data_IF_488329229153
#
_entry.id   IF_488329229153
#
_cell.length_a   1.000
_cell.length_b   1.000
_cell.length_c   1.000
_cell.angle_alpha   90.00
_cell.angle_beta   90.00
_cell.angle_gamma   90.00
#
_symmetry.space_group_name_H-M   'P 1'
#
loop_
_entity.id
_entity.type
_entity.pdbx_description
1 polymer ?
#
# COMPACT_ATOMS: atom_id res chain seq x y z
N UNK A 1 -11.12 -17.61 -12.66
CA UNK A 1 -9.82 -16.66 -12.58
C UNK A 1 -10.81 -15.66 -12.76
N UNK A 2 -10.10 -14.19 -11.74
CA UNK A 2 -10.47 -13.06 -12.14
C UNK A 2 -9.33 -12.09 -12.32
N UNK A 3 -9.94 -11.06 -13.15
CA UNK A 3 -9.01 -9.74 -13.59
C UNK A 3 -9.47 -8.44 -13.30
N UNK A 4 -8.47 -7.79 -12.68
CA UNK A 4 -8.93 -6.71 -12.62
C UNK A 4 -8.19 -5.33 -12.83
N UNK A 5 -8.46 -4.27 -13.50
CA UNK A 5 -7.20 -4.23 -14.14
C UNK A 5 -7.78 -2.33 -14.01
N UNK A 6 -6.45 -1.59 -13.81
CA UNK A 6 -6.69 -0.29 -13.86
C UNK A 6 -7.97 0.97 -13.27
N UNK A 7 -8.80 -0.01 -12.26
CA UNK A 7 -9.55 0.46 -11.56
C UNK A 7 -9.16 1.39 -10.65
N UNK A 8 -10.16 2.71 -11.24
CA UNK A 8 -9.75 3.83 -10.18
C UNK A 8 -9.66 3.74 -8.70
N UNK A 9 -10.60 3.45 -7.99
CA UNK A 9 -11.33 2.88 -6.76
C UNK A 9 -9.78 1.98 -5.95
N UNK A 10 -9.71 1.21 -7.33
CA UNK A 10 -8.79 0.03 -6.28
C UNK A 10 -7.39 0.09 -6.67
N UNK A 11 -6.72 0.83 -5.50
CA UNK A 11 -5.58 0.86 -5.42
C UNK A 11 -4.54 -0.24 -4.72
N UNK A 12 -2.72 -0.33 -5.15
CA UNK A 12 -1.96 -1.47 -4.90
C UNK A 12 -2.50 -2.28 -3.54
N UNK A 13 -2.41 -1.19 -2.65
CA UNK A 13 -3.31 -1.59 -1.23
C UNK A 13 -4.10 -2.88 -1.20
N UNK A 14 -5.11 -2.71 -1.98
CA UNK A 14 -5.99 -3.79 -2.25
C UNK A 14 -5.64 -5.19 -2.17
N UNK A 15 -4.60 -5.55 -3.00
CA UNK A 15 -4.15 -7.02 -3.08
C UNK A 15 -4.39 -7.48 -1.73
N UNK A 16 -4.06 -7.03 -0.70
CA UNK A 16 -4.02 -8.09 0.41
C UNK A 16 -5.68 -7.84 0.76
N UNK A 17 -6.23 -7.35 0.98
CA UNK A 17 -7.99 -7.61 0.97
C UNK A 17 -8.73 -8.12 -0.06
N UNK A 18 -7.82 -7.92 -1.10
CA UNK A 18 -9.03 -8.91 -2.55
C UNK A 18 -8.51 -10.19 -2.48
N UNK A 19 -7.19 -10.66 -1.71
CA UNK A 19 -6.75 -12.09 -1.27
C UNK A 19 -7.35 -12.95 -0.01
N UNK A 20 -7.69 -11.68 1.07
CA UNK A 20 -8.58 -12.46 1.90
C UNK A 20 -10.15 -12.38 1.94
N UNK A 21 -10.64 -11.64 0.93
CA UNK A 21 -12.07 -12.03 0.32
C UNK A 21 -11.80 -13.33 -0.91
N UNK A 22 -10.99 -13.87 -1.53
CA UNK A 22 -10.54 -14.65 -2.70
C UNK A 22 -10.90 -15.50 -1.44
N UNK A 23 -9.86 -16.07 -0.34
CA UNK A 23 -10.06 -16.75 0.70
C UNK A 23 -11.24 -17.24 1.36
N UNK A 24 -12.11 -16.56 1.42
CA UNK A 24 -13.17 -16.17 2.24
C UNK A 24 -14.34 -17.34 1.27
N UNK A 25 -14.21 -16.68 0.08
CA UNK A 25 -15.37 -17.28 -0.95
C UNK A 25 -14.56 -18.57 -1.46
N UNK A 26 -13.70 -19.07 -1.14
CA UNK A 26 -12.92 -20.48 -1.95
C UNK A 26 -13.35 -21.17 -0.53
N UNK A 27 -13.37 -20.55 0.68
CA UNK A 27 -13.43 -21.46 1.76
C UNK A 27 -15.15 -21.78 1.76
N UNK A 28 -16.24 -20.62 1.64
CA UNK A 28 -17.41 -21.03 1.06
C UNK A 28 -17.66 -21.98 0.34
N UNK A 29 -16.97 -21.88 -1.13
CA UNK A 29 -17.40 -22.87 -2.18
C UNK A 29 -16.59 -23.58 -2.03
N UNK A 30 -15.88 -24.58 -1.39
CA UNK A 30 -14.88 -26.00 -0.86
C UNK A 30 -16.41 -26.52 -0.07
N UNK A 31 -16.81 -26.01 0.47
CA UNK A 31 -17.96 -26.88 1.57
C UNK A 31 -19.71 -26.73 0.67
N UNK A 32 -19.21 -25.97 -0.47
CA UNK A 32 -21.02 -26.30 -1.22
C UNK A 32 -20.24 -26.73 -2.51
N UNK A 33 -19.06 -27.70 -2.86
CA UNK A 33 -18.37 -28.26 -3.76
C UNK A 33 -18.12 -27.29 -4.77
N UNK A 34 -17.94 -26.23 -4.98
CA UNK A 34 -18.47 -25.41 -5.73
C UNK A 34 -16.82 -25.10 -6.79
N UNK A 35 -16.31 -24.56 -7.85
CA UNK A 35 -15.21 -24.25 -8.73
C UNK A 35 -14.88 -22.84 -7.74
N UNK A 36 -13.28 -23.61 -6.89
CA UNK A 36 -12.77 -22.39 -6.94
C UNK A 36 -12.07 -21.18 -7.40
N UNK A 37 -11.85 -20.15 -7.11
CA UNK A 37 -11.05 -19.13 -7.40
C UNK A 37 -9.39 -19.28 -7.72
N UNK A 38 -9.09 -19.98 -8.32
CA UNK A 38 -7.15 -20.11 -8.81
C UNK A 38 -6.56 -19.68 -9.11
N UNK A 39 -6.91 -18.15 -9.38
CA UNK A 39 -5.83 -16.83 -10.42
C UNK A 39 -6.29 -15.83 -10.17
N UNK A 40 -5.74 -14.75 -9.98
CA UNK A 40 -6.03 -13.51 -9.48
C UNK A 40 -5.12 -12.64 -10.84
N UNK A 41 -5.25 -11.96 -11.86
CA UNK A 41 -4.80 -11.22 -12.59
C UNK A 41 -5.16 -9.95 -12.13
N UNK A 42 -4.27 -9.28 -11.28
CA UNK A 42 -4.27 -7.52 -11.05
C UNK A 42 -3.33 -6.77 -11.00
N UNK A 43 -3.79 -5.58 -12.02
CA UNK A 43 -3.21 -4.55 -12.27
C UNK A 43 -4.19 -3.18 -11.52
N UNK A 44 -3.72 -2.95 -10.16
CA UNK A 44 -3.96 -2.16 -9.51
C UNK A 44 -3.77 0.17 -10.39
N UNK A 45 -4.42 0.49 -9.89
CA UNK A 45 -4.43 1.76 -10.84
C UNK A 45 -2.84 2.15 -10.57
N UNK A 46 -2.69 2.64 -12.25
CA UNK A 46 -1.13 3.43 -11.75
C UNK A 46 -1.50 5.19 -12.32
N UNK A 47 -0.52 5.75 -11.36
CA UNK A 47 -0.93 6.91 -11.35
C UNK A 47 0.79 7.85 -12.26
N UNK A 48 0.37 8.00 -13.46
CA UNK A 48 1.78 8.69 -14.32
C UNK A 48 1.69 9.28 -14.31
N UNK A 49 1.04 10.39 -12.63
CA UNK A 49 1.02 11.56 -12.97
C UNK A 49 0.54 12.37 -13.64
N UNK A 50 1.42 14.48 -13.70
CA UNK A 50 0.76 15.18 -14.65
C UNK A 50 1.88 15.04 -15.44
N UNK A 51 3.37 14.87 -16.22
CA UNK A 51 4.08 15.18 -16.68
C UNK A 51 3.98 16.04 -17.78
N UNK A 52 3.16 16.61 -17.65
CA UNK A 52 2.61 17.55 -19.16
C UNK A 52 1.83 18.87 -18.39
N UNK A 53 1.82 19.13 -17.17
CA UNK A 53 1.56 20.27 -16.78
C UNK A 53 2.47 21.19 -16.53
N UNK A 54 3.49 21.14 -15.83
CA UNK A 54 4.77 21.52 -16.01
C UNK A 54 6.24 20.81 -16.65
N UNK A 55 7.22 21.38 -16.41
CA UNK A 55 8.46 20.72 -16.79
C UNK A 55 8.98 20.41 -15.81
N UNK A 56 8.45 20.56 -14.35
CA UNK A 56 9.04 20.15 -13.17
C UNK A 56 7.64 19.04 -11.94
N UNK A 57 6.61 18.65 -13.28
CA UNK A 57 6.03 18.02 -12.94
C UNK A 57 6.28 16.35 -12.55
N UNK A 58 5.88 15.56 -11.29
CA UNK A 58 6.42 14.59 -10.91
C UNK A 58 5.32 13.10 -11.14
N UNK A 59 5.91 12.01 -11.84
CA UNK A 59 5.39 10.71 -11.87
C UNK A 59 5.48 10.03 -10.61
N UNK A 60 4.51 9.18 -10.02
CA UNK A 60 4.79 8.98 -9.02
C UNK A 60 4.40 7.37 -8.81
N UNK A 61 3.82 6.64 -9.56
CA UNK A 61 3.27 5.21 -10.17
C UNK A 61 2.16 4.77 -9.16
N UNK A 62 2.68 4.48 -7.84
CA UNK A 62 1.87 4.04 -6.56
C UNK A 62 0.94 5.40 -5.98
N UNK A 63 1.65 6.44 -5.79
CA UNK A 63 1.05 6.89 -5.21
C UNK A 63 0.40 8.26 -6.54
N UNK A 64 -0.77 8.88 -6.16
CA UNK A 64 -0.81 10.49 -6.74
C UNK A 64 -0.04 11.38 -6.55
N UNK A 65 -0.18 11.35 -5.62
CA UNK A 65 1.03 12.61 -4.85
C UNK A 65 2.56 12.42 -4.32
N UNK A 66 2.89 13.00 -3.84
CA UNK A 66 4.53 12.89 -2.89
C UNK A 66 4.08 12.66 -1.92
N UNK A 67 4.17 11.33 -1.50
CA UNK A 67 4.59 10.97 0.34
C UNK A 67 5.62 10.69 0.73
N UNK A 68 6.05 10.51 2.00
CA UNK A 68 6.98 10.27 2.54
C UNK A 68 7.54 8.77 2.13
N UNK A 69 9.00 8.97 1.61
CA UNK A 69 9.83 7.93 1.07
C UNK A 69 10.03 6.47 2.16
N UNK A 70 10.47 7.22 3.39
CA UNK A 70 10.36 6.09 4.43
C UNK A 70 9.19 5.08 4.62
N UNK A 71 8.19 6.23 4.58
CA UNK A 71 6.64 5.10 4.53
C UNK A 71 5.86 4.23 3.21
N UNK A 72 6.64 5.06 2.32
CA UNK A 72 6.41 4.56 0.99
C UNK A 72 7.04 3.51 0.31
N UNK A 73 8.13 3.53 0.60
CA UNK A 73 9.10 1.79 0.33
C UNK A 73 9.29 1.36 1.11
N UNK A 74 8.93 1.35 2.24
CA UNK A 74 8.35 0.33 3.19
C UNK A 74 7.70 -0.38 2.88
N UNK A 75 6.84 0.70 2.95
CA UNK A 75 5.16 0.16 2.51
C UNK A 75 4.67 -0.80 1.63
N UNK A 76 5.57 -0.63 0.62
CA UNK A 76 5.42 -0.94 -0.94
C UNK A 76 5.38 -2.25 -0.63
N UNK A 77 6.99 -2.80 -0.46
CA UNK A 77 7.43 -4.08 -0.09
C UNK A 77 6.70 -4.56 0.83
N UNK A 78 6.61 -4.27 2.24
CA UNK A 78 5.78 -4.76 3.33
C UNK A 78 4.17 -4.92 2.32
N UNK A 79 3.31 -4.38 2.17
CA UNK A 79 2.56 -4.96 0.74
C UNK A 79 2.39 -6.21 -0.05
N UNK A 80 4.12 -6.07 -0.78
CA UNK A 80 4.09 -7.49 -1.65
C UNK A 80 4.56 -8.76 -1.19
N UNK A 81 5.46 -8.54 0.12
CA UNK A 81 5.40 -9.32 1.44
C UNK A 81 4.12 -10.20 1.85
N UNK A 82 3.13 -9.56 1.55
CA UNK A 82 2.03 -9.93 2.62
C UNK A 82 1.25 -10.69 1.69
N UNK A 83 1.15 -10.33 0.73
CA UNK A 83 0.51 -10.50 -0.81
C UNK A 83 0.84 -11.76 -1.56
N UNK A 84 2.54 -12.13 -1.46
CA UNK A 84 2.95 -12.80 -1.96
C UNK A 84 2.57 -14.18 -1.17
N UNK A 85 3.29 -14.50 0.35
CA UNK A 85 2.89 -15.18 1.45
C UNK A 85 1.60 -15.42 1.01
N UNK A 86 0.45 -14.83 1.40
CA UNK A 86 -1.03 -15.32 0.92
C UNK A 86 -1.41 -15.89 -0.33
N UNK A 87 -0.99 -15.45 -1.18
CA UNK A 87 -0.73 -16.21 -2.87
C UNK A 87 0.04 -17.05 -2.59
N UNK A 88 0.58 -17.27 -2.26
CA UNK A 88 1.90 -18.82 -2.36
C UNK A 88 0.87 -19.76 -1.17
N UNK A 89 0.65 -19.50 -0.20
CA UNK A 89 -0.09 -20.38 0.64
C UNK A 89 -1.16 -20.75 -0.10
N UNK A 90 -1.93 -20.13 -0.77
CA UNK A 90 -3.41 -20.04 -1.17
C UNK A 90 -2.94 -21.14 -2.54
N UNK A 91 -2.46 -21.20 -3.07
CA UNK A 91 -1.39 -21.76 -4.67
C UNK A 91 -2.20 -20.99 -5.43
N UNK A 92 -2.91 -19.39 -5.76
CA UNK A 92 -3.28 -18.86 -6.39
C UNK A 92 -2.01 -18.72 -7.43
N UNK A 93 -2.21 -18.35 -8.86
CA UNK A 93 -2.14 -18.01 -9.88
C UNK A 93 -1.76 -17.03 -10.56
N UNK A 94 -1.00 -16.55 -11.54
CA UNK A 94 -0.97 -15.63 -12.00
C UNK A 94 -0.81 -13.89 -11.60
N UNK A 95 -0.80 -13.64 -9.96
CA UNK A 95 -0.55 -12.50 -9.02
C UNK A 95 0.90 -12.33 -9.25
N UNK A 96 2.16 -13.52 -9.05
CA UNK A 96 3.14 -13.78 -9.00
C UNK A 96 3.67 -14.07 -10.07
N UNK A 97 3.16 -14.74 -11.44
CA UNK A 97 3.85 -15.71 -12.40
C UNK A 97 4.37 -14.34 -12.92
N UNK A 98 5.60 -14.76 -14.23
CA UNK A 98 6.30 -13.91 -14.92
C UNK A 98 5.46 -13.39 -15.94
N UNK A 99 5.94 -12.16 -16.14
CA UNK A 99 5.22 -11.43 -16.98
C UNK A 99 3.48 -11.28 -16.74
N UNK A 100 2.75 -11.25 -16.47
CA UNK A 100 1.42 -10.94 -15.71
C UNK A 100 1.51 -9.46 -14.96
N UNK A 101 0.17 -9.11 -15.19
CA UNK A 101 -0.54 -7.77 -14.87
C UNK A 101 0.53 -7.56 -13.72
N UNK A 102 0.26 -8.17 -12.51
CA UNK A 102 0.85 -7.49 -11.48
C UNK A 102 2.25 -7.55 -11.04
N UNK A 103 3.20 -8.43 -11.70
CA UNK A 103 4.66 -8.80 -11.97
C UNK A 103 5.09 -7.33 -12.69
N UNK A 104 4.27 -7.01 -13.64
CA UNK A 104 4.45 -6.12 -14.60
C UNK A 104 4.22 -4.45 -14.21
N UNK A 105 2.97 -4.09 -13.41
CA UNK A 105 3.58 -3.07 -12.21
C UNK A 105 4.07 -2.68 -11.35
N UNK A 106 4.47 -4.05 -10.15
CA UNK A 106 5.82 -4.06 -9.93
C UNK A 106 7.05 -3.68 -9.83
N UNK A 107 7.38 -3.86 -11.41
CA UNK A 107 8.69 -3.08 -12.13
C UNK A 107 8.10 -2.18 -12.87
N UNK A 108 7.14 -1.06 -13.31
CA UNK A 108 7.17 -0.03 -13.29
C UNK A 108 6.89 1.13 -12.11
N UNK A 109 6.33 1.03 -10.97
CA UNK A 109 6.83 1.49 -10.02
C UNK A 109 8.12 2.35 -10.03
N UNK A 110 7.88 3.34 -9.51
CA UNK A 110 9.78 4.01 -9.77
C UNK A 110 10.56 4.20 -8.29
N UNK A 111 11.39 2.90 -8.60
CA UNK A 111 12.69 2.59 -7.54
C UNK A 111 14.17 2.34 -8.13
N UNK A 112 14.82 1.98 -7.74
CA UNK A 112 16.20 1.33 -8.29
C UNK A 112 15.65 0.47 -8.98
N UNK A 113 16.92 0.67 -10.25
CA UNK A 113 16.82 -0.70 -10.88
C UNK A 113 16.91 -2.03 -10.34
N UNK A 114 15.70 -3.11 -10.39
CA UNK A 114 15.96 -4.88 -10.05
C UNK A 114 15.64 -4.27 -8.56
N UNK A 115 15.39 -3.56 -7.89
CA UNK A 115 14.09 -3.75 -6.61
C UNK A 115 13.28 -5.22 -6.26
N UNK A 116 12.56 -4.49 -7.24
CA UNK A 116 10.91 -5.19 -7.22
C UNK A 116 11.60 -6.39 -7.80
N UNK A 117 12.37 -6.88 -8.68
CA UNK A 117 12.50 -8.22 -8.81
C UNK A 117 13.82 -9.31 -7.81
N UNK A 118 14.62 -8.31 -7.14
CA UNK A 118 15.48 -8.68 -5.91
C UNK A 118 14.91 -9.00 -5.08
N UNK A 119 13.40 -8.27 -4.63
CA UNK A 119 12.65 -8.98 -3.03
C UNK A 119 11.73 -9.88 -4.04
N UNK A 120 11.00 -9.97 -4.65
CA UNK A 120 10.41 -11.01 -5.26
C UNK A 120 11.55 -12.46 -5.27
N UNK A 121 12.80 -12.61 -6.02
CA UNK A 121 13.74 -13.67 -5.62
C UNK A 121 13.83 -13.76 -4.41
N UNK A 122 14.48 -13.14 -3.32
CA UNK A 122 14.77 -13.39 -2.33
C UNK A 122 13.44 -13.83 -1.33
N UNK A 123 11.75 -13.39 -1.44
CA UNK A 123 10.98 -14.30 -1.29
C UNK A 123 10.91 -15.56 -1.76
N UNK A 124 11.14 -15.90 -2.90
CA UNK A 124 11.02 -17.40 -3.18
C UNK A 124 11.98 -18.55 -2.62
N UNK A 125 13.58 -17.74 -2.50
CA UNK A 125 14.76 -18.65 -1.92
C UNK A 125 14.46 -18.88 -0.41
N UNK A 126 13.97 -17.18 -0.06
CA UNK A 126 13.41 -17.77 1.44
C UNK A 126 12.89 -19.02 1.99
N UNK A 127 11.63 -19.18 1.32
CA UNK A 127 10.76 -20.03 1.05
C UNK A 127 10.78 -21.53 0.47
N UNK A 128 12.39 -21.71 -0.14
CA UNK A 128 13.46 -22.65 -0.58
C UNK A 128 14.09 -23.18 0.80
N UNK A 129 14.58 -22.22 1.26
CA UNK A 129 15.70 -22.28 2.00
C UNK A 129 15.30 -23.29 3.30
N UNK A 130 16.73 -24.38 3.41
CA UNK A 130 16.36 -25.35 4.66
C UNK A 130 17.57 -25.37 5.52
N UNK A 131 18.40 -24.35 5.45
CA UNK A 131 19.12 -24.22 6.22
C UNK A 131 19.17 -22.55 6.63
N UNK A 132 19.89 -22.49 7.89
CA UNK A 132 19.67 -21.20 8.42
C UNK A 132 20.44 -19.79 7.64
N UNK A 133 21.91 -20.26 7.14
CA UNK A 133 22.52 -19.70 6.44
C UNK A 133 22.21 -18.70 5.12
N UNK A 134 21.48 -20.18 4.30
CA UNK A 134 20.84 -19.48 2.73
C UNK A 134 19.64 -18.67 3.59
N UNK A 135 18.52 -18.99 4.94
CA UNK A 135 17.49 -18.09 5.02
C UNK A 135 18.14 -16.93 5.08
N UNK A 136 18.78 -16.73 6.12
CA UNK A 136 20.01 -15.39 6.11
C UNK A 136 20.49 -14.17 4.95
N UNK A 137 21.01 -14.96 4.31
CA UNK A 137 21.33 -14.39 2.70
C UNK A 137 19.96 -14.37 1.92
N UNK A 138 18.86 -14.78 2.31
CA UNK A 138 17.38 -14.41 1.55
C UNK A 138 17.09 -13.04 2.05
N UNK A 139 17.18 -13.38 3.82
CA UNK A 139 16.49 -12.12 4.59
C UNK A 139 17.58 -11.03 4.32
N UNK A 140 18.22 -10.96 3.64
CA UNK A 140 19.29 -9.68 3.75
C UNK A 140 18.91 -9.01 1.84
N UNK A 141 18.79 -10.32 1.32
CA UNK A 141 18.45 -9.76 -0.51
C UNK A 141 16.76 -8.97 -0.41
N UNK A 142 15.99 -9.53 0.83
CA UNK A 142 14.98 -9.35 1.12
C UNK A 142 14.62 -7.81 1.08
N UNK A 143 15.52 -7.68 2.66
CA UNK A 143 15.45 -5.99 3.14
C UNK A 143 16.51 -4.96 2.51
N UNK A 144 17.17 -5.53 1.26
CA UNK A 144 18.07 -4.34 1.16
C UNK A 144 17.50 -3.91 0.18
N UNK A 145 16.44 -3.80 -0.85
CA UNK A 145 15.54 -3.05 -1.31
C UNK A 145 14.60 -2.29 -0.66
N UNK A 146 14.66 -2.24 0.68
CA UNK A 146 13.60 -2.16 1.50
C UNK A 146 14.48 -0.93 2.29
N UNK A 147 15.56 -1.10 1.82
CA UNK A 147 16.60 0.21 3.29
C UNK A 147 17.24 0.44 2.02
N UNK A 148 18.07 0.51 1.13
CA UNK A 148 18.43 1.46 0.50
C UNK A 148 17.68 2.59 -0.37
N UNK A 149 18.75 4.09 -0.12
CA UNK A 149 18.02 4.75 -0.02
C UNK A 149 17.31 5.55 0.89
N UNK A 150 17.19 4.85 2.40
CA UNK A 150 16.57 5.68 3.13
C UNK A 150 17.20 5.40 4.73
N UNK A 151 18.71 4.33 4.81
CA UNK A 151 19.66 4.09 5.76
C UNK A 151 21.04 4.50 5.32
N UNK A 152 21.76 5.07 5.42
CA UNK A 152 22.95 5.84 5.57
C UNK A 152 24.26 5.09 5.86
N UNK A 153 24.12 3.68 6.51
CA UNK A 153 25.47 2.94 6.95
C UNK A 153 24.91 1.29 6.58
N UNK A 154 24.19 1.21 5.39
CA UNK A 154 24.22 0.17 4.44
C UNK A 154 25.49 -0.76 4.48
N UNK A 155 26.38 0.36 4.29
CA UNK A 155 27.84 0.23 3.88
C UNK A 155 28.62 -0.42 4.63
N UNK A 156 28.04 -0.43 5.79
CA UNK A 156 28.92 -0.78 7.10
C UNK A 156 28.13 -2.23 7.92
N UNK A 157 26.94 -2.75 6.80
CA UNK A 157 26.10 -4.02 7.17
C UNK A 157 27.02 -5.43 7.33
N UNK A 158 27.83 -5.34 6.53
CA UNK A 158 28.80 -6.27 6.87
C UNK A 158 30.39 -6.09 7.28
N UNK A 159 30.53 -7.07 8.41
CA UNK A 159 29.72 -8.34 7.96
C UNK A 159 28.69 -8.15 9.63
N UNK A 160 28.64 -7.41 10.41
CA UNK A 160 28.18 -7.61 11.74
C UNK A 160 26.86 -7.75 11.94
N UNK A 161 26.23 -6.71 10.94
CA UNK A 161 24.92 -6.31 11.04
C UNK A 161 24.26 -7.64 10.64
N UNK A 162 24.89 -7.68 9.24
CA UNK A 162 24.19 -9.03 8.72
C UNK A 162 24.47 -10.39 9.14
N UNK A 163 25.14 -10.36 10.08
CA UNK A 163 25.31 -11.76 10.18
C UNK A 163 24.76 -11.84 12.27
N UNK A 164 24.41 -10.52 12.78
CA UNK A 164 23.98 -10.56 14.29
C UNK A 164 22.92 -10.06 14.57
N UNK A 165 22.33 -9.16 13.65
CA UNK A 165 20.95 -8.42 14.01
C UNK A 165 19.68 -8.40 12.97
N UNK A 166 20.43 -8.27 11.97
CA UNK A 166 19.16 -8.34 11.23
C UNK A 166 18.23 -9.62 11.02
N UNK A 167 17.29 -9.78 10.92
CA UNK A 167 15.75 -10.91 11.36
C UNK A 167 15.76 -11.47 12.75
N UNK A 168 16.34 -10.19 13.60
CA UNK A 168 15.90 -11.13 15.25
C UNK A 168 14.69 -10.39 15.59
N UNK A 169 14.80 -9.38 15.41
CA UNK A 169 13.60 -8.23 15.88
C UNK A 169 12.52 -8.42 15.17
N UNK A 170 11.26 -9.07 15.17
CA UNK A 170 9.93 -9.15 14.74
C UNK A 170 8.80 -8.05 15.61
N UNK A 171 8.92 -6.83 15.12
CA UNK A 171 7.65 -5.92 15.09
C UNK A 171 6.12 -5.60 15.43
N UNK A 172 5.37 -6.01 16.25
CA UNK A 172 4.27 -5.71 15.89
C UNK A 172 3.38 -4.50 15.52
N UNK A 173 2.76 -4.57 14.68
CA UNK A 173 1.38 -3.88 14.03
C UNK A 173 0.45 -3.77 14.68
N UNK A 174 -0.12 -2.91 15.28
CA UNK A 174 -1.40 -3.03 15.78
C UNK A 174 -2.46 -2.33 15.03
N UNK A 175 -2.59 -2.18 13.68
CA UNK A 175 -3.62 -1.51 12.46
C UNK A 175 -3.98 -3.17 11.88
N UNK A 176 -3.03 -3.72 11.48
CA UNK A 176 -3.23 -5.17 10.66
C UNK A 176 -3.18 -6.52 11.32
N UNK A 177 -2.81 -6.68 12.43
CA UNK A 177 -2.80 -7.54 13.52
C UNK A 177 -1.53 -8.73 13.41
N UNK A 178 -0.50 -7.72 12.31
CA UNK A 178 0.79 -8.90 11.82
C UNK A 178 2.34 -8.29 13.06
N UNK A 179 3.08 -9.41 12.63
CA UNK A 179 4.28 -9.41 13.42
C UNK A 179 5.45 -8.71 12.12
N UNK A 180 6.21 -8.16 11.56
CA UNK A 180 7.09 -8.58 10.66
C UNK A 180 8.06 -7.97 10.84
N UNK A 181 9.44 -8.13 10.12
CA UNK A 181 10.93 -7.85 10.30
C UNK A 181 10.19 -5.88 10.66
N UNK A 182 11.48 -5.07 11.45
CA UNK A 182 11.49 -3.90 12.10
C UNK A 182 11.81 -3.44 11.01
N UNK A 183 12.12 -3.45 9.52
CA UNK A 183 12.25 -2.91 8.97
C UNK A 183 11.50 -2.53 7.64
N UNK A 184 9.96 -2.86 7.88
CA UNK A 184 8.96 -2.89 7.50
C UNK A 184 8.43 -1.33 8.14
N UNK A 185 8.89 -0.97 9.13
CA UNK A 185 8.11 0.03 10.23
C UNK A 185 9.13 1.17 9.89
N UNK A 186 8.50 2.39 9.37
CA UNK A 186 9.47 3.73 9.64
C UNK A 186 10.05 4.11 10.78
N UNK A 187 11.14 4.78 11.05
CA UNK A 187 12.15 5.26 11.45
C UNK A 187 11.13 5.65 13.34
N UNK A 188 10.41 6.53 12.73
CA UNK A 188 8.75 7.21 13.53
C UNK A 188 8.08 6.02 14.28
N UNK A 189 8.04 4.83 13.30
CA UNK A 189 6.92 4.14 14.22
C UNK A 189 7.62 3.05 14.70
N UNK A 190 8.75 2.78 15.05
CA UNK A 190 9.73 2.03 15.25
C UNK A 190 10.05 2.42 17.07
N UNK A 191 9.77 3.83 17.45
CA UNK A 191 9.72 4.23 18.59
C UNK A 191 8.07 4.67 19.23
N UNK A 192 7.18 4.09 18.35
CA UNK A 192 6.43 4.41 19.34
C UNK A 192 5.98 3.20 20.04
N UNK A 193 5.25 3.41 20.87
CA UNK A 193 4.44 2.18 21.90
C UNK A 193 3.58 1.19 21.38
N UNK A 194 3.56 -0.20 21.28
CA UNK A 194 3.11 -1.27 20.86
C UNK A 194 1.58 -1.02 20.31
N UNK A 195 0.55 -0.63 21.18
CA UNK A 195 -0.72 -0.21 20.79
C UNK A 195 -0.40 1.44 19.48
N UNK A 196 0.00 1.75 19.53
CA UNK A 196 0.08 3.12 18.85
C UNK A 196 1.18 2.89 17.63
N UNK A 197 1.65 1.49 17.22
CA UNK A 197 2.82 1.25 16.74
C UNK A 197 1.58 0.63 14.77
N UNK A 198 2.12 1.39 13.73
CA UNK A 198 1.32 1.09 12.83
C UNK A 198 2.55 0.88 11.84
N UNK A 199 2.91 -0.01 11.02
CA UNK A 199 3.66 -0.34 9.95
C UNK A 199 3.47 0.25 9.14
N UNK A 200 4.51 0.47 8.11
CA UNK A 200 4.48 1.26 6.58
C UNK A 200 3.41 0.97 6.15
N UNK A 201 3.34 0.20 5.98
CA UNK A 201 2.31 -0.99 4.48
C UNK A 201 0.70 -0.54 5.19
N UNK A 202 0.40 -0.44 6.58
CA UNK A 202 -0.97 0.26 6.50
C UNK A 202 -0.96 1.58 6.83
N UNK A 203 0.39 2.60 7.13
CA UNK A 203 0.50 4.06 6.73
C UNK A 203 0.42 3.79 5.37
N UNK A 204 1.27 3.38 4.21
CA UNK A 204 0.64 3.83 2.98
C UNK A 204 -0.52 3.30 2.71
N UNK A 205 -1.38 2.79 3.14
CA UNK A 205 -2.86 2.04 2.82
C UNK A 205 -3.69 2.97 3.16
N UNK A 206 -3.33 3.82 4.43
CA UNK A 206 -4.09 4.77 4.91
C UNK A 206 -4.19 5.89 3.93
N UNK A 207 -2.93 6.20 3.49
CA UNK A 207 -2.38 7.14 2.38
C UNK A 207 -3.20 7.13 1.21
N UNK A 208 -3.41 6.36 0.60
CA UNK A 208 -3.78 5.62 -0.52
C UNK A 208 -5.30 5.73 -0.65
N UNK A 209 -5.86 5.08 0.20
CA UNK A 209 -6.91 5.04 0.58
C UNK A 209 -7.63 6.75 0.77
N UNK A 210 -6.62 7.83 1.28
CA UNK A 210 -7.23 9.59 1.38
C UNK A 210 -7.12 9.98 0.63
N UNK A 211 -6.46 9.44 -0.83
CA UNK A 211 -5.88 9.87 -1.75
C UNK A 211 -7.65 10.80 -2.09
N UNK A 212 -7.85 11.81 -2.79
CA UNK A 212 -9.05 12.97 -3.48
C UNK A 212 -8.90 12.76 -5.00
N UNK A 213 -7.53 12.21 -5.38
CA UNK A 213 -7.50 12.35 -7.11
C UNK A 213 -8.90 12.13 -7.92
N UNK A 214 -8.90 12.62 -8.76
CA UNK A 214 -10.28 12.41 -10.03
C UNK A 214 -11.82 12.22 -9.43
N UNK A 215 -11.65 12.41 -8.24
CA UNK A 215 -12.82 12.69 -7.51
C UNK A 215 -13.41 11.28 -6.67
N UNK A 216 -12.18 10.68 -6.41
CA UNK A 216 -12.04 9.42 -5.36
C UNK A 216 -13.16 9.57 -4.46
N UNK A 217 -12.47 11.26 -3.70
CA UNK A 217 -13.86 10.74 -2.55
C UNK A 217 -15.51 11.01 -2.76
N UNK A 218 -15.96 11.51 -3.59
CA UNK A 218 -17.04 11.65 -4.56
C UNK A 218 -17.66 10.15 -4.88
N UNK A 219 -16.74 9.77 -5.78
CA UNK A 219 -16.97 8.30 -5.94
C UNK A 219 -17.17 7.65 -5.01
N UNK A 220 -16.08 7.75 -4.13
CA UNK A 220 -16.51 6.74 -2.97
C UNK A 220 -17.95 7.12 -1.63
N UNK A 221 -18.13 8.40 -1.94
CA UNK A 221 -19.81 8.79 -1.74
C UNK A 221 -20.88 7.99 -1.84
N UNK A 222 -20.76 7.88 -3.09
CA UNK A 222 -21.96 7.33 -3.66
C UNK A 222 -21.80 6.04 -3.33
N UNK A 223 -20.82 5.30 -3.86
CA UNK A 223 -20.41 3.78 -3.14
C UNK A 223 -21.50 3.58 -1.65
N UNK A 224 -20.62 4.24 -0.99
CA UNK A 224 -21.09 4.33 0.66
C UNK A 224 -22.86 4.56 0.46
N UNK A 225 -23.43 4.65 -0.33
CA UNK A 225 -24.99 4.83 -0.78
C UNK A 225 -25.30 3.09 -0.75
N UNK A 226 -25.05 2.91 -1.52
CA UNK A 226 -25.04 1.00 -1.75
C UNK A 226 -24.37 0.56 -0.43
N UNK A 227 -23.83 0.55 0.26
CA UNK A 227 -23.25 -0.08 1.27
C UNK A 227 -23.27 0.75 3.03
N UNK A 228 -24.36 1.31 3.06
CA UNK A 228 -24.59 1.88 4.44
C UNK A 228 -24.00 1.70 5.62
N UNK A 229 -24.26 0.03 5.67
CA UNK A 229 -24.16 -0.31 6.82
C UNK A 229 -22.57 -1.24 6.91
N UNK A 230 -21.78 -0.64 5.85
CA UNK A 230 -20.07 -1.26 6.13
C UNK A 230 -19.69 -0.28 6.82
N UNK A 231 -18.60 -1.02 7.06
CA UNK A 231 -17.76 -0.70 8.52
C UNK A 231 -16.28 -0.65 7.84
N UNK A 232 -15.82 0.04 6.89
CA UNK A 232 -14.51 -0.21 6.61
C UNK A 232 -13.05 -0.65 7.41
N UNK A 233 -13.17 -0.24 8.65
CA UNK A 233 -12.35 -0.55 9.86
C UNK A 233 -12.48 -1.96 10.39
N UNK A 234 -13.13 -2.83 10.35
CA UNK A 234 -13.31 -4.43 10.76
C UNK A 234 -12.61 -5.25 9.89
N UNK A 235 -12.24 -6.36 10.74
CA UNK A 235 -11.27 -7.08 10.35
C UNK A 235 -11.62 -7.87 9.26
N UNK A 236 -10.91 -8.61 8.24
CA UNK A 236 -11.33 -9.11 6.99
C UNK A 236 -11.22 -10.43 7.74
N UNK A 237 -11.24 -11.63 7.07
CA UNK A 237 -10.94 -12.99 7.44
C UNK A 237 -9.65 -13.10 6.89
N UNK A 238 -8.85 -13.44 7.62
CA UNK A 238 -6.84 -13.44 6.89
C UNK A 238 -6.60 -14.60 6.25
N UNK A 239 -6.40 -14.53 5.01
CA UNK A 239 -5.61 -15.38 3.99
C UNK A 239 -4.90 -16.02 5.09
N UNK A 240 -4.19 -17.28 5.12
CA UNK A 240 -3.22 -17.88 5.76
C UNK A 240 -1.92 -17.75 4.94
N UNK A 241 -1.12 -17.34 5.93
CA UNK A 241 0.70 -17.69 5.04
C UNK A 241 1.07 -18.92 5.42
N UNK A 242 2.36 -19.18 4.85
CA UNK A 242 3.54 -20.34 4.94
C UNK A 242 3.66 -20.50 5.80
N UNK A 243 4.05 -21.88 6.83
CA UNK A 243 4.65 -21.75 7.97
C UNK A 243 6.16 -21.65 8.11
N UNK A 244 7.08 -21.55 6.88
CA UNK A 244 7.97 -21.01 6.98
C UNK A 244 8.04 -19.67 6.67
N UNK A 245 7.54 -18.54 7.04
CA UNK A 245 7.15 -17.44 6.61
C UNK A 245 7.26 -16.82 7.97
N UNK A 246 6.60 -17.49 9.26
CA UNK A 246 6.87 -17.11 10.91
C UNK A 246 7.70 -16.35 11.19
N UNK A 247 9.25 -16.64 10.44
CA UNK A 247 10.43 -15.63 11.03
C UNK A 247 10.81 -14.56 10.39
N UNK A 248 9.56 -14.13 9.79
CA UNK A 248 9.87 -12.65 8.87
C UNK A 248 8.35 -12.16 9.01
N UNK A 249 7.83 -12.41 8.68
CA UNK A 249 5.69 -12.29 8.71
C UNK A 249 5.05 -13.55 9.45
N UNK A 250 4.22 -13.02 10.61
CA UNK A 250 3.08 -14.19 11.04
C UNK A 250 2.19 -13.04 11.69
N UNK A 251 0.95 -13.52 11.63
CA UNK A 251 -0.44 -12.84 11.97
C UNK A 251 -0.46 -13.47 13.38
N UNK A 252 -0.43 -12.41 14.55
CA UNK A 252 -0.50 -12.34 15.74
C UNK A 252 -2.15 -12.36 16.34
N UNK A 253 -2.64 -11.36 16.36
CA UNK A 253 -4.52 -11.77 16.17
C UNK A 253 -5.18 -10.20 16.00
N UNK A 254 -6.06 -10.67 14.64
CA UNK A 254 -7.16 -9.66 14.67
C UNK A 254 -8.38 -9.12 15.76
N UNK A 255 -8.12 -9.88 16.60
CA UNK A 255 -8.82 -10.05 17.78
C UNK A 255 -8.43 -9.12 18.79
N UNK A 256 -9.42 -8.00 19.45
CA UNK A 256 -8.81 -7.15 20.94
C UNK A 256 -8.85 -8.49 22.14
N UNK A 257 -7.98 -8.67 22.35
CA UNK A 257 -8.37 -9.24 23.84
C UNK A 257 -8.28 -8.72 25.03
N UNK A 258 -9.28 -8.09 25.81
CA UNK A 258 -9.66 -7.42 26.72
C UNK A 258 -9.24 -8.15 27.87
N UNK A 259 -8.49 -7.83 28.82
CA UNK A 259 -8.00 -8.45 29.92
C UNK A 259 -9.82 -8.51 31.00
N UNK A 260 -10.05 -9.17 32.00
CA UNK A 260 -11.37 -9.15 32.67
C UNK A 260 -10.86 -8.41 33.59
N UNK A 261 -9.12 -8.26 33.68
CA UNK A 261 -8.94 -7.87 34.80
C UNK A 261 -8.28 -6.41 34.86
N UNK A 262 -8.60 -5.63 34.63
CA UNK A 262 -8.43 -3.94 34.70
C UNK A 262 -7.63 -4.04 35.99
N UNK A 263 -6.42 -3.70 35.72
CA UNK A 263 -5.87 -3.64 37.14
C UNK A 263 -6.46 -2.15 37.75
N UNK A 264 -7.50 -2.51 38.80
CA UNK A 264 -8.05 -1.20 39.52
C UNK A 264 -7.03 -0.60 40.43
N UNK A 265 -6.04 0.44 39.98
CA UNK A 265 -5.14 1.64 40.76
C UNK A 265 -6.18 2.23 41.79
N UNK A 266 -5.73 2.76 42.76
CA UNK A 266 -6.03 3.85 43.60
C UNK A 266 -5.64 5.15 43.30
N UNK A 267 -6.00 6.03 43.17
CA UNK A 267 -5.43 7.56 43.19
C UNK A 267 -4.84 8.19 44.34
N UNK A 268 -4.40 9.16 44.51
CA UNK A 268 -4.01 9.66 45.78
C UNK A 268 -4.77 10.25 46.74
N UNK A 269 -6.19 10.31 46.13
CA UNK A 269 -7.66 10.47 47.15
C UNK A 269 -8.46 9.29 47.49
N UNK A 270 -8.33 7.79 47.05
CA UNK A 270 -8.43 6.80 47.54
C UNK A 270 -9.08 5.94 46.57
N UNK A 271 -9.83 6.86 45.06
CA UNK A 271 -10.70 6.52 44.00
C UNK A 271 -9.95 5.27 43.11
N UNK A 272 -10.86 4.76 43.75
CA UNK A 272 -10.64 3.21 42.64
C UNK A 272 -10.81 3.84 41.41
N UNK A 273 -10.08 3.58 40.43
CA UNK A 273 -10.17 3.24 38.98
C UNK A 273 -9.38 2.41 38.10
N UNK A 274 -10.47 1.46 37.17
CA UNK A 274 -9.71 0.98 35.88
C UNK A 274 -8.89 1.76 35.74
N UNK A 275 -7.10 1.22 35.52
CA UNK A 275 -6.39 1.56 34.05
C UNK A 275 -6.43 0.85 33.16
N UNK A 276 -7.23 1.30 31.87
CA UNK A 276 -7.03 0.58 30.71
C UNK A 276 -5.84 0.03 30.43
N UNK A 277 -5.28 -1.25 30.50
CA UNK A 277 -4.04 -1.79 30.06
C UNK A 277 -3.75 -1.21 28.73
N UNK A 278 -3.10 -0.68 28.24
CA UNK A 278 -2.52 -0.54 27.25
C UNK A 278 -2.31 -1.34 26.00
N UNK A 279 -1.86 -2.86 26.40
CA UNK A 279 -1.99 -4.24 26.13
C UNK A 279 -3.78 -3.78 25.23
N UNK A 280 -5.10 -4.11 26.32
CA UNK A 280 -5.79 -4.42 25.71
C UNK A 280 -6.32 -3.41 24.56
N UNK A 281 -5.82 -1.98 24.28
CA UNK A 281 -6.29 -1.64 23.10
C UNK A 281 -5.91 -1.48 22.19
N UNK A 282 -4.49 -2.78 21.68
CA UNK A 282 -3.94 -2.46 21.00
C UNK A 282 -4.53 -3.05 19.58
N UNK A 283 -5.13 -3.78 19.78
CA UNK A 283 -6.19 -4.14 18.56
C UNK A 283 -7.67 -2.98 18.20
N UNK A 284 -7.73 -1.78 18.75
CA UNK A 284 -8.37 -1.37 18.45
C UNK A 284 -7.85 0.23 17.55
N UNK A 285 -6.58 -0.01 17.53
CA UNK A 285 -5.88 1.05 16.64
C UNK A 285 -5.75 0.89 14.74
N UNK A 286 -7.03 -0.30 14.48
CA UNK A 286 -6.67 -0.25 13.06
C UNK A 286 -7.27 1.19 12.04
N UNK A 287 -6.22 1.36 11.00
CA UNK A 287 -6.53 2.53 10.68
C UNK A 287 -6.98 2.79 9.45
N UNK A 288 -6.89 1.42 8.63
CA UNK A 288 -7.19 1.29 7.02
C UNK A 288 -8.47 0.61 6.91
N UNK A 289 -9.10 1.41 5.59
CA UNK A 289 -10.96 1.22 5.40
C UNK A 289 -10.58 0.35 4.49
N UNK A 290 -10.00 -1.17 4.46
CA UNK A 290 -9.94 -2.47 3.55
C UNK A 290 -11.03 -3.88 4.08
N UNK A 291 -11.85 -3.17 5.08
CA UNK A 291 -13.46 -4.38 5.14
C UNK A 291 -13.91 -4.70 4.10
N UNK A 292 -13.68 -6.15 3.73
CA UNK A 292 -14.64 -6.52 3.07
C UNK A 292 -15.87 -7.28 3.89
N UNK A 293 -15.89 -7.10 5.04
CA UNK A 293 -16.38 -7.80 6.27
C UNK A 293 -17.85 -7.40 5.71
N UNK A 294 -19.18 -8.30 5.86
CA UNK A 294 -20.68 -7.54 5.94
C UNK A 294 -20.99 -6.92 4.47
N UNK A 295 -20.58 -7.24 3.43
CA UNK A 295 -20.53 -6.81 2.16
C UNK A 295 -22.30 -7.33 1.42
N UNK A 296 -22.91 -6.92 1.34
CA UNK A 296 -24.44 -7.43 1.33
C UNK A 296 -23.87 -8.22 -0.76
N UNK A 297 -24.48 -9.22 -0.89
CA UNK A 297 -24.78 -10.54 -1.71
C UNK A 297 -25.25 -9.46 -3.17
N UNK A 298 -24.85 -9.52 -4.30
CA UNK A 298 -25.15 -8.94 -5.52
C UNK A 298 -26.83 -9.28 -5.58
N UNK A 299 -27.48 -10.42 -5.33
CA UNK A 299 -29.13 -10.38 -5.25
C UNK A 299 -29.49 -9.29 -4.31
N UNK A 300 -28.78 -9.39 -3.08
CA UNK A 300 -29.53 -7.66 -2.29
C UNK A 300 -29.62 -6.65 -2.73
N UNK A 301 -28.17 -6.74 -3.20
CA UNK A 301 -28.03 -4.96 -4.32
C UNK A 301 -28.95 -5.15 -5.22
N UNK A 302 -29.65 -6.04 -6.12
CA UNK A 302 -30.72 -6.35 -7.01
C UNK A 302 -32.07 -6.11 -6.63
N UNK A 303 -32.35 -6.61 -6.06
CA UNK A 303 -33.64 -6.95 -5.09
C UNK A 303 -34.71 -6.23 -4.89
N UNK A 304 -35.69 -6.32 -4.56
CA UNK A 304 -36.66 -5.59 -3.75
C UNK A 304 -36.47 -4.11 -3.74
N UNK A 305 -37.58 -3.68 -3.09
CA UNK A 305 -38.07 -2.04 -3.44
C UNK A 305 -37.15 -1.52 -2.81
N UNK A 306 -36.88 -1.79 -1.58
CA UNK A 306 -35.47 -0.60 -0.93
C UNK A 306 -34.05 -0.59 -1.91
N UNK A 307 -34.12 -1.73 -2.81
CA UNK A 307 -33.20 -1.78 -3.60
C UNK A 307 -32.99 -0.79 -4.32
N UNK A 308 -34.46 -0.62 -5.53
CA UNK A 308 -34.44 0.39 -6.39
C UNK A 308 -34.42 1.61 -5.84
N UNK A 309 -35.20 2.20 -4.67
CA UNK A 309 -34.92 3.56 -4.01
C UNK A 309 -33.25 3.96 -3.76
N UNK A 310 -32.53 2.82 -3.19
CA UNK A 310 -31.11 3.33 -2.81
C UNK A 310 -30.30 3.19 -4.53
N UNK A 311 -30.76 2.58 -5.24
CA UNK A 311 -29.89 2.46 -6.92
C UNK A 311 -30.48 4.19 -7.53
N UNK A 312 -32.12 4.29 -7.24
CA UNK A 312 -32.41 5.62 -7.39
C UNK A 312 -31.71 7.37 -6.94
N UNK A 313 -31.16 7.02 -5.75
CA UNK A 313 -30.02 7.93 -5.17
C UNK A 313 -29.19 7.67 -5.67
N UNK A 314 -28.14 6.69 -5.96
CA UNK A 314 -26.93 6.39 -6.64
C UNK A 314 -26.84 6.96 -8.00
N UNK A 315 -27.93 6.64 -9.28
CA UNK A 315 -28.23 7.32 -10.15
C UNK A 315 -28.37 8.63 -10.13
N UNK A 316 -29.08 9.72 -9.27
CA UNK A 316 -28.84 10.69 -8.62
C UNK A 316 -27.61 11.44 -8.21
N UNK A 317 -27.14 11.20 -7.54
CA UNK A 317 -25.61 11.21 -6.95
C UNK A 317 -24.55 11.05 -8.21
N UNK A 318 -24.36 10.21 -8.99
CA UNK A 318 -23.83 10.16 -10.26
C UNK A 318 -24.43 11.19 -11.67
N UNK A 319 -25.28 11.66 -11.78
CA UNK A 319 -26.21 12.86 -12.36
C UNK A 319 -25.27 13.79 -11.94
N UNK A 320 -25.52 13.69 -11.00
CA UNK A 320 -25.21 14.80 -9.83
C UNK A 320 -23.29 15.80 -10.11
N UNK A 321 -22.63 14.26 -10.43
CA UNK A 321 -21.35 14.36 -10.19
C UNK A 321 -20.79 14.47 -11.86
N UNK A 322 -21.82 14.35 -12.56
CA UNK A 322 -21.67 14.02 -13.92
C UNK A 322 -21.65 15.79 -14.76
N UNK A 323 -23.18 16.56 -14.13
CA UNK A 323 -23.40 17.93 -14.65
C UNK A 323 -21.95 18.86 -13.70
N UNK A 324 -21.95 18.26 -12.52
CA UNK A 324 -20.85 19.14 -11.97
C UNK A 324 -19.62 19.38 -13.21
N UNK A 325 -19.10 17.98 -13.41
CA UNK A 325 -17.83 18.26 -14.25
C UNK A 325 -18.38 18.86 -15.81
N UNK A 326 -19.46 19.16 -16.31
CA UNK A 326 -19.70 19.34 -17.35
C UNK A 326 -19.56 20.79 -16.98
N UNK A 327 -19.94 21.42 -16.15
CA UNK A 327 -20.06 22.57 -15.66
C UNK A 327 -18.64 23.58 -15.63
N UNK A 328 -18.00 22.69 -14.75
CA UNK A 328 -16.71 23.31 -14.80
C UNK A 328 -15.86 23.20 -16.13
N UNK A 329 -16.15 21.87 -17.07
CA UNK A 329 -15.54 22.53 -18.46
C UNK A 329 -15.88 23.44 -19.13
N UNK A 330 -17.37 23.43 -19.08
CA UNK A 330 -17.97 25.00 -19.52
C UNK A 330 -17.39 25.98 -18.95
N UNK A 331 -17.66 26.53 -17.73
CA UNK A 331 -16.61 27.44 -17.42
C UNK A 331 -15.58 27.19 -17.98
N UNK A 332 -14.49 26.66 -17.73
CA UNK A 332 -13.02 26.74 -18.21
C UNK A 332 -13.18 27.13 -19.48
N UNK A 333 -13.55 26.56 -20.53
CA UNK A 333 -13.80 26.95 -22.36
C UNK A 333 -14.12 28.42 -22.27
N UNK A 334 -15.29 28.82 -21.71
CA UNK A 334 -15.48 30.45 -21.91
C UNK A 334 -14.79 31.10 -21.15
N UNK A 335 -13.92 30.89 -20.14
CA UNK A 335 -13.61 32.05 -19.36
C UNK A 335 -12.24 32.43 -19.85
N UNK A 336 -11.63 31.34 -21.11
CA UNK A 336 -10.38 31.80 -21.75
C UNK A 336 -10.72 32.78 -22.99
N UNK A 337 -11.64 33.40 -23.36
CA UNK A 337 -12.15 33.98 -24.64
C UNK A 337 -12.40 35.55 -24.19
N UNK A 338 -12.12 36.37 -23.18
CA UNK A 338 -12.81 37.24 -22.71
C UNK A 338 -11.96 38.20 -21.64
N UNK A 339 -10.45 37.84 -20.95
CA UNK A 339 -9.37 38.61 -20.77
C UNK A 339 -7.96 37.81 -20.59
N UNK A 340 -6.70 38.46 -20.73
CA UNK A 340 -5.78 37.69 -20.05
C UNK A 340 -5.74 37.89 -18.62
N UNK A 341 -6.14 37.05 -18.31
CA UNK A 341 -6.28 36.80 -16.33
C UNK A 341 -5.11 36.57 -16.23
N UNK A 342 -4.27 37.26 -15.32
CA UNK A 342 -3.16 37.36 -14.42
C UNK A 342 -3.38 35.75 -13.57
N UNK A 343 -3.14 34.97 -14.36
CA UNK A 343 -2.77 34.20 -13.20
C UNK A 343 -3.14 33.01 -12.30
N UNK A 344 -4.04 33.29 -12.15
CA UNK A 344 -4.94 31.82 -10.78
C UNK A 344 -5.74 31.28 -12.12
N UNK A 345 -5.81 31.11 -13.23
CA UNK A 345 -5.74 29.61 -13.67
C UNK A 345 -4.76 28.93 -14.34
N UNK A 346 -4.35 28.03 -14.14
CA UNK A 346 -3.26 27.17 -13.91
C UNK A 346 -2.89 27.13 -15.46
N UNK A 347 -1.49 27.50 -15.93
CA UNK A 347 -1.05 27.13 -17.73
C UNK A 347 -1.93 25.89 -18.11
N UNK A 348 -2.25 26.02 -19.61
CA UNK A 348 -2.49 25.51 -20.09
C UNK A 348 -1.40 24.43 -20.54
N UNK A 349 -1.46 22.48 -20.65
CA UNK A 349 -0.58 21.49 -21.11
C UNK A 349 -0.12 21.73 -22.23
N UNK A 350 1.27 21.37 -22.10
CA UNK A 350 2.86 21.66 -23.27
C UNK A 350 2.14 20.88 -24.37
N UNK A 351 1.00 19.96 -24.29
CA UNK A 351 0.59 18.79 -24.85
C UNK A 351 -0.99 19.38 -25.83
N UNK A 352 -1.25 20.55 -25.56
CA UNK A 352 -2.26 21.29 -26.05
C UNK A 352 -3.74 20.17 -25.41
N UNK A 353 -3.81 19.79 -24.40
CA UNK A 353 -4.64 19.63 -23.34
C UNK A 353 -5.00 20.07 -22.44
N UNK A 354 -5.96 20.65 -22.30
CA UNK A 354 -6.69 21.23 -21.07
C UNK A 354 -6.92 20.01 -19.86
N UNK A 355 -6.05 20.69 -18.96
CA UNK A 355 -6.47 19.68 -17.45
C UNK A 355 -7.88 19.74 -17.09
N UNK A 356 -8.38 18.49 -17.59
CA UNK A 356 -9.97 18.36 -18.16
C UNK A 356 -10.65 19.11 -16.31
N UNK A 357 -9.98 19.18 -15.05
CA UNK A 357 -10.23 19.32 -14.05
C UNK A 357 -8.89 19.77 -13.25
N UNK A 358 -9.41 20.74 -11.56
CA UNK A 358 -8.68 21.40 -10.75
C UNK A 358 -8.05 19.58 -9.91
N UNK A 359 -8.67 18.51 -10.33
CA UNK A 359 -8.79 17.20 -9.57
C UNK A 359 -7.78 16.06 -10.42
N UNK A 360 -7.23 16.71 -11.29
CA UNK A 360 -5.67 16.02 -12.35
C UNK A 360 -4.52 17.01 -11.92
N UNK A 361 -4.78 17.96 -11.17
CA UNK A 361 -3.49 18.72 -10.48
C UNK A 361 -3.04 17.89 -9.32
N UNK A 362 -1.76 17.43 -9.06
CA UNK A 362 -1.30 16.80 -8.08
C UNK A 362 -0.88 17.72 -7.44
N UNK A 363 -1.19 17.35 -6.08
CA UNK A 363 -0.98 18.32 -4.88
C UNK A 363 0.40 18.74 -5.15
N UNK A 364 0.26 19.57 -4.19
CA UNK A 364 2.00 20.46 -4.51
C UNK A 364 2.71 19.72 -3.57
N UNK A 365 3.86 19.65 -3.77
CA UNK A 365 5.15 18.78 -2.93
C UNK A 365 4.84 19.58 -1.63
N UNK A 366 3.75 18.77 -0.48
CA UNK A 366 3.90 20.01 0.96
C UNK A 366 5.50 19.69 1.52
N UNK A 367 5.81 20.55 1.97
CA UNK A 367 7.01 20.79 2.82
C UNK A 367 6.84 20.29 4.15
N UNK A 368 5.92 18.65 3.99
CA UNK A 368 6.71 17.83 5.17
C UNK A 368 7.53 17.27 5.43
N UNK A 369 8.46 17.41 6.72
CA UNK A 369 9.66 17.34 6.85
C UNK A 369 9.98 15.48 6.73
N UNK A 370 10.95 15.51 5.60
CA UNK A 370 11.60 14.14 4.85
C UNK A 370 11.78 14.25 3.96
N UNK A 371 12.22 13.40 3.07
CA UNK A 371 12.57 12.68 1.97
C UNK A 371 11.20 12.17 1.07
N UNK A 372 10.84 13.08 -0.37
CA UNK A 372 9.58 12.65 -0.94
C UNK A 372 9.67 10.97 -1.77
N UNK A 373 8.86 10.90 -1.25
CA UNK A 373 8.77 9.40 -2.18
C UNK A 373 9.37 9.63 -4.11
N UNK A 374 10.10 8.59 -4.70
CA UNK A 374 10.41 8.26 -5.88
C UNK A 374 9.76 8.44 -6.91
N UNK A 375 9.56 9.67 -7.46
CA UNK A 375 9.45 9.51 -9.10
C UNK A 375 10.39 9.15 -9.64
N UNK A 376 10.28 8.80 -11.14
CA UNK A 376 11.14 8.69 -12.37
C UNK A 376 12.82 9.27 -12.10
N UNK A 377 12.40 10.81 -12.21
CA UNK A 377 13.66 11.24 -11.68
C UNK A 377 14.54 11.09 -10.70
N UNK A 378 14.47 11.33 -9.40
CA UNK A 378 14.77 10.48 -8.38
C UNK A 378 15.01 9.42 -8.27
N UNK A 379 14.34 8.48 -8.56
CA UNK A 379 14.98 7.18 -8.84
C UNK A 379 16.08 6.93 -9.44
N UNK A 380 16.22 7.43 -10.72
CA UNK A 380 17.61 7.57 -11.69
C UNK A 380 18.46 8.07 -10.68
N UNK A 381 18.59 9.02 -10.05
CA UNK A 381 19.82 10.23 -9.20
C UNK A 381 20.22 9.12 -8.31
N UNK A 382 19.13 8.26 -7.54
CA UNK A 382 19.51 7.07 -6.60
C UNK A 382 20.39 6.31 -7.14
N UNK A 383 19.78 5.67 -8.62
CA UNK A 383 21.14 4.79 -9.17
C UNK A 383 22.20 4.86 -9.32
N UNK A 384 21.70 6.11 -10.25
CA UNK A 384 23.85 7.06 -10.03
C UNK A 384 24.41 6.69 -9.05
N UNK A 385 23.82 7.43 -8.16
CA UNK A 385 24.71 7.22 -6.92
C UNK A 385 25.17 5.65 -6.24
N UNK A 386 24.37 4.84 -6.74
CA UNK A 386 24.27 3.78 -6.43
C UNK A 386 25.82 3.13 -7.29
N UNK A 387 26.03 3.32 -8.27
CA UNK A 387 26.98 3.04 -9.52
C UNK A 387 28.04 3.81 -9.12
N UNK A 388 28.02 4.84 -8.89
CA UNK A 388 29.23 5.62 -8.43
C UNK A 388 29.55 4.54 -7.01
N UNK A 389 28.99 4.09 -6.04
CA UNK A 389 29.31 3.71 -4.70
C UNK A 389 30.05 1.98 -5.56
N UNK A 390 30.06 1.91 -6.43
CA UNK A 390 30.10 0.69 -6.64
C UNK A 390 29.18 -0.27 -6.60
N UNK A 391 27.65 -0.24 -6.30
CA UNK A 391 26.68 -1.08 -6.17
C UNK A 391 25.93 -1.34 -6.73
N UNK A 392 25.86 -0.77 -7.70
CA UNK A 392 25.07 -1.22 -9.24
C UNK A 392 26.26 -1.88 -9.72
N UNK A 393 25.57 -2.79 -10.51
CA UNK A 393 26.86 -3.37 -11.74
C UNK A 393 26.93 -2.61 -12.62
N UNK A 394 28.36 -2.13 -12.96
CA UNK A 394 28.41 -1.54 -14.04
C UNK A 394 29.49 -2.79 -14.75
N UNK A 395 28.49 -3.36 -15.45
CA UNK A 395 29.58 -4.02 -16.44
C UNK A 395 30.35 -3.25 -18.10
N UNK A 396 31.25 -2.41 -17.16
CA UNK A 396 31.91 -0.95 -18.18
C UNK A 396 33.36 -1.88 -17.55
N UNK A 397 34.25 -2.79 -17.85
CA UNK A 397 35.40 -2.71 -18.11
C UNK A 397 36.73 -1.92 -17.35
N UNK A 398 36.18 -1.85 -15.88
CA UNK A 398 37.39 -1.46 -14.98
C UNK A 398 37.75 -2.41 -14.31
N UNK A 399 39.08 -2.61 -14.31
CA UNK A 399 39.71 -3.52 -13.41
C UNK A 399 39.76 -2.59 -12.15
N UNK A 400 38.97 -3.99 -11.25
CA UNK A 400 39.21 -3.06 -10.12
C UNK A 400 40.64 -3.52 -9.21
N UNK A 401 41.34 -2.49 -9.28
CA UNK A 401 43.08 -2.71 -8.84
C UNK A 401 42.41 -2.62 -7.25
N UNK A 402 42.43 -3.59 -6.65
CA UNK A 402 43.06 -3.78 -5.39
C UNK A 402 44.00 -2.79 -4.93
N UNK A 403 43.54 -2.17 -3.89
CA UNK A 403 44.41 -0.98 -3.13
C UNK A 403 43.57 -1.13 -1.92
N UNK A 404 44.31 -1.83 -0.57
CA UNK A 404 45.20 -2.53 0.01
C UNK A 404 44.89 -3.27 1.11
#
# INVERSE_FOLDING_TARGET
MIGIYDCPLIHFGDVVCLLDLIHEINAARRASGSPQVRGLDFYPKYHAGTPFATTHSATYGLTWGPHELDVVQRGFFGLVLKAFMKARRMGLGLLFDKDKAFCRYLRQVPNYPLAAPTFLDALHRYLEARDEESKRRATYDLLKPVRVGLETRIDHDWPKWYTTIMGKSLVFCSSCGYETLEEFFSAFARDMQPHRRVCAACTLQVWMDEEDDHLKSHKRSILDTLYPSWKGLEFNQDAPLPHQAKDIVRLRSTVSVRSDVDGVTADHEGAMYARPTLASLVRDNKVHSDSVQSLPTLAELLQGDQSKATWGQVYNKCSNLDIYCRAVRRLKREGKKDEPVKDQGGKPRTDGGMPDHVEELQPPKRAREGIPCHDFKSATLLYAGLTLKGWAGDRGGGVCERRG
#
